data_IF_230948598975
#
_entry.id   IF_230948598975
#
_cell.length_a   1.000
_cell.length_b   1.000
_cell.length_c   1.000
_cell.angle_alpha   90.00
_cell.angle_beta   90.00
_cell.angle_gamma   90.00
#
_symmetry.space_group_name_H-M   'P 1'
#
loop_
_entity.id
_entity.type
_entity.pdbx_description
1 polymer ?
#
# COMPACT_ATOMS: atom_id res chain seq x y z
N UNK A 1 -8.80 -1.12 -30.01
CA UNK A 1 -7.57 -0.87 -31.35
C UNK A 1 -7.38 -0.94 -32.37
N UNK A 2 -7.75 -2.46 -32.65
CA UNK A 2 -7.47 -2.39 -33.83
C UNK A 2 -8.38 -2.03 -34.93
N UNK A 3 -9.51 -1.43 -34.70
CA UNK A 3 -10.42 -0.61 -35.49
C UNK A 3 -9.28 0.93 -35.92
N UNK A 4 -8.55 1.51 -34.68
CA UNK A 4 -8.20 2.67 -35.21
C UNK A 4 -6.67 2.28 -35.91
N UNK A 5 -5.78 0.91 -36.08
CA UNK A 5 -5.19 0.23 -37.04
C UNK A 5 -5.50 0.27 -38.14
N UNK A 6 -6.72 -0.08 -38.45
CA UNK A 6 -7.57 -0.57 -39.72
C UNK A 6 -7.90 0.66 -40.62
N UNK A 7 -8.08 1.97 -39.45
CA UNK A 7 -8.58 3.15 -40.09
C UNK A 7 -6.66 3.56 -40.51
N UNK A 8 -5.85 3.14 -39.99
CA UNK A 8 -4.36 3.84 -40.48
C UNK A 8 -3.54 3.08 -41.31
N UNK A 9 -4.29 1.93 -41.92
CA UNK A 9 -3.26 0.96 -42.60
C UNK A 9 -2.37 0.92 -41.69
N UNK A 10 -2.32 0.11 -40.52
CA UNK A 10 -1.02 -0.51 -39.63
C UNK A 10 -1.09 -1.70 -39.24
N UNK A 11 0.05 -2.20 -39.40
CA UNK A 11 -0.23 -3.56 -38.40
C UNK A 11 -0.33 -3.43 -36.91
N UNK A 12 -1.22 -4.51 -36.86
CA UNK A 12 -1.46 -4.55 -35.31
C UNK A 12 -1.28 -5.86 -35.10
N UNK A 13 0.07 -5.98 -34.13
CA UNK A 13 -0.19 -7.30 -33.40
C UNK A 13 -0.11 -6.92 -31.46
N UNK A 14 -0.99 -7.53 -30.88
CA UNK A 14 -0.97 -7.56 -29.43
C UNK A 14 -0.79 -8.73 -29.18
N UNK A 15 -0.20 -8.66 -28.06
CA UNK A 15 0.49 -9.57 -27.00
C UNK A 15 0.19 -9.27 -25.35
N UNK A 16 -0.50 -9.81 -25.02
CA UNK A 16 -0.86 -9.63 -23.00
C UNK A 16 0.56 -10.42 -22.87
N UNK A 17 1.37 -9.37 -22.55
CA UNK A 17 2.87 -9.82 -21.47
C UNK A 17 2.43 -10.07 -20.32
N UNK A 18 1.09 -9.96 -18.97
CA UNK A 18 1.52 -9.40 -17.89
C UNK A 18 -0.13 -9.83 -17.41
N UNK A 19 -0.32 -10.35 -16.88
CA UNK A 19 -1.87 -9.87 -16.16
C UNK A 19 -2.02 -10.39 -14.80
N UNK A 20 -2.35 -9.43 -13.91
CA UNK A 20 -2.43 -9.92 -12.82
C UNK A 20 -3.57 -9.20 -11.79
N UNK A 21 -4.86 -10.41 -10.58
CA UNK A 21 -5.74 -9.71 -10.15
C UNK A 21 -5.46 -8.84 -8.88
N UNK A 22 -6.51 -7.80 -8.83
CA UNK A 22 -6.43 -7.16 -7.44
C UNK A 22 -6.06 -8.28 -6.47
N UNK A 23 -5.46 -8.15 -5.32
CA UNK A 23 -5.77 -8.74 -4.11
C UNK A 23 -5.99 -8.32 -2.54
N UNK A 24 -7.22 -8.95 -2.26
CA UNK A 24 -7.36 -8.17 -0.95
C UNK A 24 -6.62 -8.43 0.65
N UNK A 25 -6.33 -7.61 1.13
CA UNK A 25 -5.38 -7.86 2.28
C UNK A 25 -6.33 -8.49 3.34
N UNK A 26 -5.80 -9.31 4.39
CA UNK A 26 -6.94 -10.09 5.15
C UNK A 26 -7.13 -9.22 6.18
N UNK A 27 -8.62 -9.04 6.40
CA UNK A 27 -9.43 -8.29 7.15
C UNK A 27 -8.72 -8.27 8.74
N UNK A 28 -8.90 -8.88 9.22
CA UNK A 28 -7.96 -9.12 10.64
C UNK A 28 -6.97 -8.59 10.66
N UNK A 29 -5.69 -8.88 10.07
CA UNK A 29 -4.87 -7.98 10.35
C UNK A 29 -4.69 -7.01 10.08
N UNK A 30 -5.73 -6.60 8.96
CA UNK A 30 -5.47 -4.73 8.63
C UNK A 30 -6.25 -4.13 9.61
N UNK A 31 -6.94 -4.50 10.33
CA UNK A 31 -7.83 -4.30 11.48
C UNK A 31 -6.97 -4.21 12.67
N UNK A 32 -6.11 -4.96 12.64
CA UNK A 32 -5.20 -5.09 14.38
C UNK A 32 -3.97 -4.22 13.75
N UNK A 33 -3.56 -3.87 12.42
CA UNK A 33 -2.53 -3.22 12.06
C UNK A 33 -3.25 -2.05 11.96
N UNK A 34 -4.18 -1.47 12.00
CA UNK A 34 -5.06 0.01 12.17
C UNK A 34 -4.73 0.33 13.28
N UNK A 35 -5.41 -0.61 14.51
CA UNK A 35 -5.47 -0.29 16.08
C UNK A 35 -4.41 -0.41 16.01
N UNK A 36 -3.21 -0.97 15.92
CA UNK A 36 -1.34 -0.36 16.59
C UNK A 36 -1.39 0.44 15.80
N UNK A 37 -1.39 0.98 14.55
CA UNK A 37 -1.28 2.65 14.51
C UNK A 37 -1.92 3.79 14.58
N UNK A 38 -3.28 3.26 14.99
CA UNK A 38 -3.92 4.91 16.20
C UNK A 38 -3.13 4.57 17.83
N UNK A 39 -3.19 3.20 18.19
CA UNK A 39 -2.38 3.27 19.31
C UNK A 39 -1.00 4.37 19.52
N UNK A 40 0.15 4.27 18.36
CA UNK A 40 1.05 4.42 17.88
C UNK A 40 1.50 5.79 17.38
N UNK A 41 0.21 6.49 17.01
CA UNK A 41 0.23 7.74 16.89
C UNK A 41 -0.60 8.37 18.18
N UNK A 42 -1.71 8.02 18.80
CA UNK A 42 -1.74 8.52 19.95
C UNK A 42 -0.85 8.67 21.23
N UNK A 43 0.31 7.59 21.39
CA UNK A 43 1.36 8.00 22.03
C UNK A 43 2.48 9.33 21.31
N UNK A 44 2.28 9.10 20.73
CA UNK A 44 3.59 9.98 19.90
C UNK A 44 3.09 11.51 19.97
N UNK A 45 1.27 11.69 19.52
CA UNK A 45 1.10 12.80 19.37
C UNK A 45 0.15 13.81 21.00
N UNK A 46 0.16 12.24 21.94
CA UNK A 46 -0.79 13.05 23.17
C UNK A 46 -2.50 13.13 22.90
N UNK A 47 -2.57 12.87 21.26
CA UNK A 47 -3.99 13.71 21.03
C UNK A 47 -4.72 12.02 20.64
N UNK A 48 -6.31 11.78 20.53
CA UNK A 48 -7.11 11.31 20.16
C UNK A 48 -7.04 11.98 18.47
N UNK A 49 -6.77 11.04 17.55
CA UNK A 49 -7.00 11.32 15.96
C UNK A 49 -8.38 10.67 15.57
N UNK A 50 -9.00 11.22 14.78
CA UNK A 50 -10.01 11.28 14.50
C UNK A 50 -10.36 9.63 13.49
N UNK A 51 -9.27 9.59 12.87
CA UNK A 51 -8.90 8.20 12.09
C UNK A 51 -7.81 7.86 11.38
N UNK A 52 -7.36 6.68 11.27
CA UNK A 52 -6.10 6.05 10.51
C UNK A 52 -6.95 5.48 9.42
N UNK A 53 -6.87 6.13 8.04
CA UNK A 53 -7.99 5.82 6.77
C UNK A 53 -7.16 4.40 6.44
N UNK A 54 -7.95 3.87 5.67
CA UNK A 54 -8.01 2.07 4.85
C UNK A 54 -8.03 2.88 3.55
N UNK A 55 -6.68 2.25 3.31
CA UNK A 55 -6.52 2.59 1.22
C UNK A 55 -5.85 1.68 0.52
N UNK A 56 -6.91 1.55 -1.08
CA UNK A 56 -6.20 1.10 -2.04
C UNK A 56 -5.05 1.15 -2.09
N UNK A 57 -3.64 0.27 -2.50
CA UNK A 57 -2.82 0.18 -3.33
C UNK A 57 -2.91 0.29 -4.75
N UNK A 58 -2.11 1.33 -5.32
CA UNK A 58 -2.62 1.96 -6.99
C UNK A 58 -1.39 0.65 -7.48
N UNK A 59 -0.38 0.10 -6.80
CA UNK A 59 1.09 -0.16 -7.56
C UNK A 59 0.71 -1.61 -6.67
N UNK A 60 1.48 -2.68 -7.77
CA UNK A 60 1.83 -4.22 -7.29
C UNK A 60 2.88 -4.17 -6.40
N UNK A 61 3.01 -5.02 -4.97
CA UNK A 61 3.90 -5.21 -4.12
C UNK A 61 4.30 -6.58 -3.75
N UNK A 62 5.06 -6.69 -3.19
CA UNK A 62 5.30 -8.64 -3.16
C UNK A 62 4.14 -8.99 -2.06
N UNK A 63 3.52 -8.35 -1.42
CA UNK A 63 2.43 -8.94 -0.52
C UNK A 63 1.06 -9.45 -1.44
N UNK A 64 1.12 -9.05 -2.93
CA UNK A 64 0.27 -10.28 -4.07
C UNK A 64 0.49 -11.09 -4.45
N UNK A 65 2.13 -11.20 -4.39
CA UNK A 65 2.48 -12.69 -4.85
C UNK A 65 2.48 -13.75 -3.67
N UNK A 66 2.58 -12.80 -2.17
CA UNK A 66 2.73 -13.67 -0.74
C UNK A 66 1.25 -13.97 -0.55
N UNK A 67 0.01 -13.46 -0.75
CA UNK A 67 -0.76 -13.36 -0.42
C UNK A 67 -1.68 -15.19 -0.65
N UNK A 68 -1.03 -15.73 -1.72
CA UNK A 68 -1.15 -17.04 -1.94
C UNK A 68 -0.28 -18.08 -0.90
N UNK A 69 0.08 -17.79 0.16
CA UNK A 69 0.24 -18.47 0.96
C UNK A 69 0.31 -17.82 2.23
N UNK A 70 0.30 -16.90 2.48
CA UNK A 70 -0.37 -16.23 3.98
C UNK A 70 -0.64 -15.42 3.40
N UNK A 71 -2.07 -15.12 5.18
CA UNK A 71 -2.44 -13.77 4.99
C UNK A 71 -1.76 -12.49 5.12
N UNK A 72 -2.22 -11.44 4.51
CA UNK A 72 -1.16 -9.96 4.11
C UNK A 72 -1.74 -8.92 4.34
N UNK A 73 -1.37 -7.49 5.29
CA UNK A 73 -1.63 -6.47 5.34
C UNK A 73 -0.10 -5.42 5.03
N UNK A 74 -0.79 -4.20 4.48
CA UNK A 74 0.00 -3.18 4.31
C UNK A 74 0.00 -2.11 4.96
N UNK A 75 0.74 -1.53 5.95
CA UNK A 75 1.06 0.13 6.10
C UNK A 75 1.21 0.78 5.61
N UNK A 76 1.16 1.89 5.07
CA UNK A 76 1.23 3.13 4.21
C UNK A 76 1.99 4.27 4.89
N UNK A 77 2.61 4.79 4.44
CA UNK A 77 3.64 6.11 4.67
C UNK A 77 3.36 7.19 4.45
N UNK A 78 3.08 7.97 4.65
CA UNK A 78 2.86 9.83 3.66
C UNK A 78 3.94 9.88 3.01
N UNK A 79 4.31 10.02 1.68
CA UNK A 79 5.01 10.65 0.78
C UNK A 79 4.66 12.05 0.02
N UNK A 80 5.57 13.00 -0.28
CA UNK A 80 5.51 14.42 -0.33
C UNK A 80 4.84 14.36 -1.69
N UNK A 81 3.86 14.77 -1.72
CA UNK A 81 3.07 14.99 -3.18
C UNK A 81 2.91 13.34 -3.73
N UNK A 82 3.23 12.55 -3.29
CA UNK A 82 2.67 11.15 -4.13
C UNK A 82 4.10 10.69 -4.94
N UNK A 83 4.74 11.66 -4.94
CA UNK A 83 5.77 11.22 -6.17
C UNK A 83 6.42 9.89 -5.56
N UNK A 84 6.73 8.94 -6.62
CA UNK A 84 7.72 7.85 -6.01
C UNK A 84 8.35 7.21 -7.43
N UNK A 85 9.38 6.30 -7.41
CA UNK A 85 10.41 6.21 -8.44
C UNK A 85 10.98 7.68 -9.41
N UNK A 86 11.50 8.46 -8.66
CA UNK A 86 11.65 9.52 -8.31
C UNK A 86 13.12 10.23 -7.19
N UNK A 87 14.20 10.79 -7.74
CA UNK A 87 14.93 11.48 -6.89
C UNK A 87 14.26 12.43 -5.97
N UNK A 88 13.11 12.81 -6.33
CA UNK A 88 11.97 13.56 -5.38
C UNK A 88 11.48 12.83 -4.80
N UNK A 89 11.21 12.00 -4.49
CA UNK A 89 10.65 10.57 -3.79
C UNK A 89 11.45 11.28 -2.24
N UNK A 90 10.41 11.72 -1.45
CA UNK A 90 10.59 11.92 0.15
C UNK A 90 9.51 11.74 1.24
N UNK A 91 9.77 10.75 2.22
CA UNK A 91 9.02 10.73 3.42
C UNK A 91 9.92 11.48 4.56
N UNK A 92 9.07 12.03 5.20
CA UNK A 92 9.38 12.66 6.39
C UNK A 92 9.88 11.62 7.24
N UNK A 93 10.83 12.46 9.06
CA UNK A 93 11.52 11.73 9.63
C UNK A 93 10.43 11.68 10.57
N UNK A 94 9.64 12.18 10.89
CA UNK A 94 7.90 11.90 11.91
C UNK A 94 7.46 10.96 11.48
N UNK A 95 6.96 11.16 9.86
CA UNK A 95 6.41 9.68 9.47
C UNK A 95 6.49 8.43 9.27
N UNK A 96 8.25 8.29 9.03
CA UNK A 96 9.12 6.85 9.21
C UNK A 96 8.88 6.86 10.74
N UNK A 97 9.24 7.88 11.63
CA UNK A 97 8.75 6.99 13.16
C UNK A 97 7.68 6.51 13.65
N UNK A 98 6.34 7.06 13.19
CA UNK A 98 5.55 6.85 13.29
C UNK A 98 4.86 5.72 12.70
N UNK A 99 5.52 5.52 11.10
CA UNK A 99 5.14 3.91 10.96
C UNK A 99 6.05 2.84 12.06
N UNK A 100 7.23 3.08 11.68
CA UNK A 100 7.77 2.27 12.61
C UNK A 100 7.60 1.80 13.99
N UNK A 101 6.99 2.70 14.82
CA UNK A 101 6.05 2.54 15.94
C UNK A 101 4.82 1.98 15.74
N UNK A 102 3.83 1.73 15.12
CA UNK A 102 2.65 1.58 14.68
C UNK A 102 3.29 0.12 14.31
N UNK A 103 4.42 -0.58 13.51
CA UNK A 103 4.72 -1.60 12.77
C UNK A 103 5.70 -2.32 14.58
N UNK A 104 6.02 -2.12 15.34
CA UNK A 104 6.46 -2.52 16.56
C UNK A 104 5.54 -2.74 17.03
N UNK A 105 3.92 -2.01 17.47
CA UNK A 105 3.11 -2.30 18.20
C UNK A 105 2.04 -2.77 17.85
N UNK A 106 2.30 -3.80 16.45
CA UNK A 106 1.58 -4.32 15.67
C UNK A 106 2.03 -5.59 15.52
N UNK A 107 3.63 -6.09 15.85
CA UNK A 107 4.64 -7.57 15.70
C UNK A 107 4.27 -7.89 17.09
N UNK A 108 4.27 -6.77 18.60
CA UNK A 108 3.53 -7.47 19.83
C UNK A 108 2.37 -7.61 19.89
N UNK A 109 1.87 -7.36 19.42
CA UNK A 109 0.34 -8.70 19.39
C UNK A 109 0.29 -9.46 18.38
N UNK A 110 1.29 -9.66 17.92
CA UNK A 110 1.05 -11.11 17.04
C UNK A 110 1.75 -12.57 17.94
N UNK A 111 1.99 -12.50 19.33
CA UNK A 111 2.70 -13.38 20.07
C UNK A 111 1.56 -14.06 21.04
#
# INVERSE_FOLDING_TARGET
>A
MYRICDKRSVLCLIERKHDANAVACDPGLSSQLKSATYAALKRISGEDLDDVPILMSGAGHDAMAMSHLTKVAMLFVRCRGGVSHSPAEHVSDNDVWAAGMAVLAFLETLT
#
